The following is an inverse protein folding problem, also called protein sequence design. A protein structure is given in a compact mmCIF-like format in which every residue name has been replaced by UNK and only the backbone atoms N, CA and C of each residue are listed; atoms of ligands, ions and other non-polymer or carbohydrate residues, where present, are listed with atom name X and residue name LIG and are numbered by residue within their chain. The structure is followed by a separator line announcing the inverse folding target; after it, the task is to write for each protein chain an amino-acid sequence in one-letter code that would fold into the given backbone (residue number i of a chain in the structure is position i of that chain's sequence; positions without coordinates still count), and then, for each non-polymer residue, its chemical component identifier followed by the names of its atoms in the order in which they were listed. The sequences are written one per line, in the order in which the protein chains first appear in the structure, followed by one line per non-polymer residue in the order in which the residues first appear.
data_IF_536425540840
#
_entry.id   IF_536425540840
#
_cell.length_a   1.000
_cell.length_b   1.000
_cell.length_c   1.000
_cell.angle_alpha   90.00
_cell.angle_beta   90.00
_cell.angle_gamma   90.00
#
_symmetry.space_group_name_H-M   'P 1'
#
loop_
_entity.id
_entity.type
_entity.pdbx_description
1 polymer ?
#
# COMPACT_ATOMS: atom_id res chain seq x y z
N UNK A 1 25.67 -2.47 -42.27
CA UNK A 1 26.67 -2.38 -41.26
C UNK A 1 25.91 -1.59 -40.43
N UNK A 2 25.62 -1.48 -39.13
CA UNK A 2 24.94 -2.72 -38.50
C UNK A 2 23.30 -2.26 -38.07
N UNK A 3 22.57 -3.19 -38.54
CA UNK A 3 20.86 -3.40 -38.23
C UNK A 3 20.67 -4.04 -36.48
N UNK A 4 20.30 -4.02 -35.80
CA UNK A 4 18.84 -4.64 -35.11
C UNK A 4 19.60 -5.19 -33.92
N UNK A 5 19.40 -4.81 -32.62
CA UNK A 5 18.98 -5.42 -31.21
C UNK A 5 17.61 -5.00 -31.38
N UNK A 6 16.80 -6.18 -31.89
CA UNK A 6 15.28 -6.35 -31.09
C UNK A 6 15.30 -6.71 -29.36
N UNK A 7 14.40 -6.42 -28.11
CA UNK A 7 12.58 -6.80 -28.30
C UNK A 7 12.64 -7.91 -28.20
N UNK A 8 12.94 -8.63 -26.93
CA UNK A 8 12.84 -10.17 -26.15
C UNK A 8 12.98 -9.86 -24.57
N UNK A 9 11.61 -9.93 -23.96
CA UNK A 9 11.41 -10.35 -22.75
C UNK A 9 10.02 -10.82 -22.36
N UNK A 10 9.24 -11.19 -23.16
CA UNK A 10 8.04 -11.95 -22.36
C UNK A 10 8.14 -13.50 -22.56
N UNK A 11 8.10 -13.90 -20.97
CA UNK A 11 7.24 -15.10 -20.47
C UNK A 11 7.56 -15.50 -19.42
N UNK A 12 6.37 -15.73 -18.92
CA UNK A 12 6.37 -16.39 -17.48
C UNK A 12 5.69 -16.41 -16.55
N UNK A 13 4.23 -16.46 -16.18
CA UNK A 13 3.38 -16.68 -15.58
C UNK A 13 1.59 -16.85 -16.23
N UNK A 14 1.99 -18.20 -15.74
CA UNK A 14 0.71 -18.84 -15.88
C UNK A 14 0.63 -20.54 -15.07
N UNK A 15 0.53 -20.17 -14.18
CA UNK A 15 0.22 -21.91 -12.78
C UNK A 15 -1.08 -21.20 -12.42
N UNK A 16 -1.86 -21.47 -13.04
CA UNK A 16 -4.02 -21.52 -12.46
C UNK A 16 -3.67 -22.41 -11.39
N UNK A 17 -3.70 -22.82 -10.24
CA UNK A 17 -4.13 -23.73 -9.48
C UNK A 17 -5.88 -24.26 -9.70
N UNK A 18 -5.95 -25.59 -9.57
CA UNK A 18 -7.63 -25.75 -9.71
C UNK A 18 -8.22 -26.02 -8.63
N UNK A 19 -9.24 -25.18 -8.48
CA UNK A 19 -10.49 -25.16 -7.06
C UNK A 19 -10.55 -26.54 -7.03
N UNK A 20 -10.57 -27.12 -5.72
CA UNK A 20 -10.70 -28.20 -4.59
C UNK A 20 -11.73 -27.24 -3.79
N UNK A 21 -13.40 -28.08 -3.90
CA UNK A 21 -14.12 -27.59 -3.38
C UNK A 21 -14.42 -28.47 -2.23
N UNK A 22 -14.30 -28.37 -0.82
CA UNK A 22 -15.26 -29.28 0.10
C UNK A 22 -15.98 -28.76 1.10
N UNK A 23 -17.11 -28.89 1.03
CA UNK A 23 -18.48 -28.81 2.27
C UNK A 23 -18.19 -29.29 3.09
N UNK A 24 -19.30 -29.04 4.58
CA UNK A 24 -18.95 -29.50 6.43
C UNK A 24 -18.98 -28.55 6.93
N UNK A 25 -19.40 -28.55 8.43
CA UNK A 25 -20.74 -29.07 8.63
C UNK A 25 -21.22 -28.12 9.45
N UNK A 26 -22.71 -27.81 10.20
CA UNK A 26 -23.14 -27.02 10.95
C UNK A 26 -23.14 -27.79 12.27
N UNK A 27 -21.81 -27.20 13.60
CA UNK A 27 -21.85 -27.87 14.76
C UNK A 27 -22.77 -26.99 15.79
N UNK A 28 -24.04 -27.14 16.08
CA UNK A 28 -24.65 -27.28 17.15
C UNK A 28 -24.39 -26.41 18.53
N UNK A 29 -25.10 -25.17 18.40
CA UNK A 29 -24.86 -24.81 20.35
C UNK A 29 -24.54 -25.33 21.33
N UNK A 30 -23.77 -24.91 22.25
CA UNK A 30 -23.37 -25.57 23.78
C UNK A 30 -23.26 -24.43 24.64
N UNK A 31 -24.68 -23.80 25.25
CA UNK A 31 -24.39 -22.65 26.14
C UNK A 31 -23.71 -23.39 27.37
N UNK A 32 -22.54 -23.03 27.63
CA UNK A 32 -22.04 -22.87 28.88
C UNK A 32 -22.03 -21.76 29.73
N UNK A 33 -23.06 -21.12 30.81
CA UNK A 33 -23.01 -20.38 31.18
C UNK A 33 -22.01 -20.73 32.62
N UNK A 34 -21.51 -20.25 32.62
CA UNK A 34 -19.88 -20.81 33.97
C UNK A 34 -19.92 -18.85 34.07
N UNK A 35 -20.45 -18.67 35.34
CA UNK A 35 -20.19 -17.48 36.19
C UNK A 35 -18.75 -17.21 36.76
N UNK A 36 -17.37 -16.94 36.42
CA UNK A 36 -16.63 -16.99 37.07
C UNK A 36 -16.68 -15.22 37.86
N UNK A 37 -16.81 -15.07 39.01
CA UNK A 37 -16.48 -13.63 39.43
C UNK A 37 -15.02 -13.47 39.98
N UNK A 38 -14.39 -12.90 38.64
CA UNK A 38 -12.93 -12.39 38.88
C UNK A 38 -13.18 -11.06 39.40
N UNK A 39 -12.71 -10.90 41.03
CA UNK A 39 -12.50 -9.76 41.56
C UNK A 39 -10.91 -9.37 41.52
N UNK A 40 -10.19 -8.63 40.33
CA UNK A 40 -9.18 -8.23 40.38
C UNK A 40 -9.07 -6.54 39.91
N UNK A 41 -9.14 -5.58 41.51
CA UNK A 41 -8.78 -4.65 41.38
C UNK A 41 -7.13 -4.48 40.93
N UNK A 42 -6.98 -4.59 39.73
CA UNK A 42 -5.85 -3.93 39.15
C UNK A 42 -5.70 -2.22 38.64
N UNK A 43 -5.80 -1.49 39.53
CA UNK A 43 -5.10 0.35 39.09
C UNK A 43 -4.15 0.10 38.65
N UNK A 44 -3.72 -0.53 37.34
CA UNK A 44 -2.52 0.07 36.00
C UNK A 44 -3.25 1.20 35.69
N UNK A 45 -2.31 2.63 36.54
CA UNK A 45 -2.46 3.89 35.94
C UNK A 45 -1.87 3.88 34.65
N UNK A 46 -2.75 4.09 33.50
CA UNK A 46 -2.14 3.61 32.04
C UNK A 46 -1.60 5.03 31.99
N UNK A 47 -0.09 5.28 31.52
CA UNK A 47 0.12 6.65 31.07
C UNK A 47 -0.69 7.18 29.90
N UNK A 48 -0.95 8.10 30.22
CA UNK A 48 -2.11 8.79 29.29
C UNK A 48 -1.33 8.83 27.65
N UNK A 49 -1.82 8.41 26.98
CA UNK A 49 -0.98 8.62 25.56
C UNK A 49 -0.93 9.78 25.15
N UNK A 50 0.47 10.03 24.32
CA UNK A 50 0.12 11.89 23.77
C UNK A 50 -0.61 11.98 22.88
N UNK A 51 -1.25 13.14 23.06
CA UNK A 51 -2.40 13.37 22.22
C UNK A 51 -1.88 13.32 20.75
N UNK A 52 -2.63 12.58 20.13
CA UNK A 52 -2.94 12.46 18.76
C UNK A 52 -2.43 13.12 17.86
N UNK A 53 -1.14 13.53 17.10
CA UNK A 53 -1.32 14.78 15.98
C UNK A 53 -2.51 15.09 15.30
N UNK A 54 -3.07 16.01 14.96
CA UNK A 54 -3.70 16.88 14.47
C UNK A 54 -4.15 15.67 12.94
N UNK A 55 -4.98 15.49 12.72
CA UNK A 55 -5.71 14.84 11.63
C UNK A 55 -4.69 15.89 10.50
N UNK A 56 -4.04 14.98 9.52
CA UNK A 56 -3.69 15.96 8.32
C UNK A 56 -5.25 16.21 7.55
N UNK A 57 -5.31 17.74 6.92
CA UNK A 57 -6.36 17.79 6.42
C UNK A 57 -6.60 16.96 5.25
N UNK A 58 -8.01 16.42 5.15
CA UNK A 58 -8.41 15.74 4.37
C UNK A 58 -8.28 15.92 2.64
N UNK A 59 -6.95 14.70 2.02
CA UNK A 59 -6.56 15.01 1.10
C UNK A 59 -7.58 15.30 0.09
N UNK A 60 -8.91 15.27 -0.03
CA UNK A 60 -9.64 15.53 -0.74
C UNK A 60 -10.10 16.79 -1.15
N UNK A 61 -10.10 17.91 -0.10
CA UNK A 61 -9.90 19.27 0.07
C UNK A 61 -8.49 19.48 -0.93
N UNK A 62 -7.28 18.99 -0.93
CA UNK A 62 -6.35 19.61 -1.18
C UNK A 62 -6.66 19.17 -3.21
N UNK A 63 -7.17 18.38 -3.58
CA UNK A 63 -7.37 17.46 -4.70
C UNK A 63 -8.47 18.42 -5.19
N UNK A 64 -9.22 18.73 -4.42
CA UNK A 64 -9.98 19.79 -4.95
C UNK A 64 -10.03 20.97 -5.68
N UNK A 65 -8.95 21.90 -4.20
CA UNK A 65 -8.05 22.99 -4.75
C UNK A 65 -7.45 22.77 -5.67
N UNK A 66 -6.47 21.68 -6.10
CA UNK A 66 -5.64 21.90 -7.19
C UNK A 66 -6.31 21.46 -8.55
N UNK A 67 -7.30 20.66 -9.01
CA UNK A 67 -8.38 20.67 -9.79
C UNK A 67 -9.08 22.46 -10.18
N UNK A 68 -9.87 22.87 -9.37
CA UNK A 68 -10.66 24.11 -9.24
C UNK A 68 -9.09 25.20 -9.88
N UNK A 69 -7.74 25.26 -9.01
CA UNK A 69 -6.73 25.78 -10.01
C UNK A 69 -6.57 25.71 -11.44
N UNK A 70 -6.44 24.52 -11.80
CA UNK A 70 -6.31 24.20 -13.25
C UNK A 70 -7.32 24.73 -14.30
N UNK A 71 -8.54 24.22 -13.35
CA UNK A 71 -9.82 24.55 -14.45
C UNK A 71 -9.93 26.12 -14.34
N UNK A 72 -9.56 27.03 -13.10
CA UNK A 72 -9.99 28.42 -13.25
C UNK A 72 -8.19 28.79 -14.55
N UNK A 73 -7.20 28.76 -14.35
CA UNK A 73 -5.71 28.54 -15.39
C UNK A 73 -6.75 28.43 -16.53
N UNK A 74 -7.37 27.14 -17.04
CA UNK A 74 -7.97 27.09 -17.94
C UNK A 74 -9.06 28.04 -18.88
N UNK A 75 -10.26 28.13 -17.82
CA UNK A 75 -10.99 29.04 -18.38
C UNK A 75 -10.52 30.32 -18.32
N UNK A 76 -9.43 31.16 -17.79
CA UNK A 76 -9.06 32.32 -17.99
C UNK A 76 -7.65 32.10 -19.19
N UNK A 77 -7.89 31.08 -19.47
CA UNK A 77 -6.38 31.10 -20.93
C UNK A 77 -7.74 31.53 -22.07
N UNK A 78 -8.45 30.63 -21.72
CA UNK A 78 -9.99 30.53 -23.21
C UNK A 78 -10.46 32.58 -23.34
N UNK A 79 -11.02 32.69 -21.62
CA UNK A 79 -11.41 34.20 -21.91
C UNK A 79 -10.19 35.03 -22.52
N UNK A 80 -9.14 35.17 -21.99
CA UNK A 80 -7.98 36.34 -22.34
C UNK A 80 -7.75 35.84 -24.07
N UNK A 81 -7.76 34.48 -24.85
CA UNK A 81 -8.26 34.16 -26.24
C UNK A 81 -8.70 34.90 -26.87
N UNK A 82 -10.22 34.86 -26.17
CA UNK A 82 -11.22 35.42 -26.63
C UNK A 82 -11.12 37.09 -26.92
N UNK A 83 -10.98 37.55 -25.80
CA UNK A 83 -10.88 38.88 -25.59
C UNK A 83 -9.34 39.49 -26.67
N UNK A 84 -7.99 38.64 -26.39
CA UNK A 84 -7.69 39.26 -27.53
C UNK A 84 -7.61 39.14 -28.86
N UNK A 85 -9.23 38.22 -29.00
CA UNK A 85 -9.10 38.12 -30.43
C UNK A 85 -10.15 39.11 -30.94
N UNK A 86 -10.97 39.55 -29.70
CA UNK A 86 -12.33 40.72 -29.88
C UNK A 86 -11.51 41.90 -30.23
N UNK A 87 -9.87 42.23 -29.46
CA UNK A 87 -9.54 43.18 -29.54
C UNK A 87 -8.24 43.47 -30.65
N UNK A 88 -7.55 42.07 -31.16
CA UNK A 88 -7.57 42.41 -32.42
C UNK A 88 -8.13 42.20 -34.16
N UNK A 89 -9.12 42.14 -33.65
CA UNK A 89 -10.74 42.64 -34.89
C UNK A 89 -10.48 43.54 -34.72
N UNK A 90 -11.10 44.51 -33.39
CA UNK A 90 -11.22 46.48 -33.35
C UNK A 90 -10.09 47.12 -33.72
N UNK A 91 -8.38 46.48 -33.50
CA UNK A 91 -7.82 47.09 -33.88
C UNK A 91 -7.55 47.82 -34.98
N UNK A 92 -7.61 49.13 -35.20
CA UNK A 92 -7.55 50.13 -36.58
C UNK A 92 -6.34 50.28 -36.86
N UNK A 93 -5.24 50.62 -35.99
CA UNK A 93 -3.83 51.13 -36.83
C UNK A 93 -3.19 49.70 -36.33
N UNK A 94 -1.77 50.05 -36.91
CA UNK A 94 -0.88 49.33 -37.03
C UNK A 94 -0.04 49.33 -35.58
N UNK A 95 0.22 50.14 -34.86
CA UNK A 95 0.48 50.41 -33.93
C UNK A 95 -0.13 49.96 -32.66
N UNK A 96 -1.63 49.57 -32.54
CA UNK A 96 -2.18 49.27 -31.88
C UNK A 96 -2.32 47.74 -31.86
N UNK A 97 -2.43 46.61 -33.29
CA UNK A 97 -2.17 45.92 -33.22
C UNK A 97 -0.67 45.03 -32.39
N UNK A 98 0.50 45.82 -33.08
CA UNK A 98 1.58 46.03 -31.43
C UNK A 98 1.80 45.87 -30.03
N UNK A 99 1.02 46.80 -29.44
CA UNK A 99 0.38 46.78 -28.30
C UNK A 99 -0.05 45.55 -27.62
N UNK A 100 -0.87 44.84 -28.61
CA UNK A 100 -1.76 43.79 -28.08
C UNK A 100 -1.17 42.50 -28.41
N UNK A 101 -0.40 42.52 -29.27
CA UNK A 101 0.91 41.28 -29.58
C UNK A 101 1.98 41.45 -28.43
N UNK A 102 2.43 42.54 -27.91
CA UNK A 102 3.16 42.37 -26.87
C UNK A 102 2.61 42.05 -25.43
N UNK A 103 1.21 42.54 -25.18
CA UNK A 103 0.68 41.84 -23.96
C UNK A 103 -0.14 40.01 -24.52
N UNK A 104 -0.18 40.10 -25.45
CA UNK A 104 -0.19 38.75 -25.40
C UNK A 104 1.14 37.81 -25.49
N UNK A 105 1.92 38.43 -25.20
CA UNK A 105 3.63 37.51 -25.05
C UNK A 105 3.47 37.75 -23.74
N UNK A 106 3.32 38.80 -23.46
CA UNK A 106 3.95 39.10 -21.58
C UNK A 106 2.91 37.98 -20.81
N UNK A 107 1.80 38.00 -21.39
CA UNK A 107 0.30 37.39 -20.42
C UNK A 107 0.82 35.78 -21.09
N UNK A 108 1.62 35.51 -22.18
CA UNK A 108 1.90 33.99 -22.33
C UNK A 108 3.06 33.63 -21.07
N UNK A 109 3.98 34.47 -21.13
CA UNK A 109 5.65 34.55 -20.40
C UNK A 109 4.48 34.19 -18.93
N UNK A 110 3.50 35.05 -18.46
CA UNK A 110 3.07 34.92 -16.58
C UNK A 110 2.03 33.80 -16.57
N UNK A 111 1.69 32.69 -17.90
CA UNK A 111 0.99 31.88 -17.66
C UNK A 111 1.88 30.59 -18.29
N UNK A 112 3.11 30.84 -19.03
CA UNK A 112 4.13 29.85 -18.54
C UNK A 112 4.88 30.12 -16.51
N UNK A 113 4.81 31.31 -16.32
CA UNK A 113 5.53 31.01 -15.25
C UNK A 113 4.95 30.19 -13.58
N UNK A 114 3.19 30.39 -13.82
CA UNK A 114 2.70 30.10 -13.29
C UNK A 114 2.00 28.41 -13.50
N UNK A 115 2.33 28.35 -14.71
CA UNK A 115 2.44 26.59 -15.23
C UNK A 115 3.59 26.16 -14.20
N UNK A 116 5.10 26.59 -14.49
CA UNK A 116 6.05 26.22 -13.77
C UNK A 116 6.01 25.96 -12.26
N UNK A 117 5.50 27.16 -11.75
CA UNK A 117 5.13 27.11 -10.14
C UNK A 117 4.50 26.25 -9.72
N UNK A 118 3.70 25.94 -10.44
CA UNK A 118 2.40 24.45 -10.26
C UNK A 118 3.48 23.58 -10.25
N UNK A 119 3.63 23.12 -11.68
CA UNK A 119 4.60 22.18 -11.25
C UNK A 119 5.66 21.57 -10.57
N UNK A 120 6.66 22.97 -9.80
CA UNK A 120 7.34 22.62 -8.65
C UNK A 120 6.53 22.25 -7.29
N UNK A 121 5.12 22.61 -7.37
CA UNK A 121 5.03 22.84 -5.97
C UNK A 121 3.90 21.02 -6.09
N UNK A 122 3.84 20.96 -7.36
CA UNK A 122 3.24 19.22 -7.01
C UNK A 122 4.57 18.52 -6.66
N UNK A 123 5.56 18.77 -7.54
CA UNK A 123 7.12 17.80 -6.98
C UNK A 123 7.51 17.80 -6.05
N UNK A 124 7.24 19.11 -5.24
CA UNK A 124 7.45 19.08 -3.72
C UNK A 124 6.65 18.24 -2.83
N UNK A 125 5.32 18.39 -3.18
CA UNK A 125 4.47 17.57 -2.40
C UNK A 125 4.74 15.95 -2.90
N UNK A 126 4.82 15.61 -3.75
CA UNK A 126 5.31 14.22 -3.87
C UNK A 126 6.30 13.84 -3.04
N UNK A 127 7.55 14.22 -3.21
CA UNK A 127 8.47 14.31 -2.42
C UNK A 127 8.49 14.19 -0.99
N UNK A 128 7.23 14.93 -0.33
CA UNK A 128 6.78 14.74 0.66
C UNK A 128 6.04 13.92 0.99
N UNK A 129 5.11 13.16 -0.36
CA UNK A 129 4.26 12.18 0.07
C UNK A 129 4.96 10.82 0.26
N UNK A 130 6.32 10.79 -0.69
CA UNK A 130 6.90 9.54 -0.87
C UNK A 130 7.52 9.55 0.50
N UNK A 131 8.08 10.58 1.42
CA UNK A 131 9.02 10.61 2.27
C UNK A 131 8.34 10.19 3.69
N UNK A 132 7.24 10.73 3.93
CA UNK A 132 6.40 10.77 5.10
C UNK A 132 5.18 9.50 4.88
N UNK A 133 4.33 9.43 3.69
CA UNK A 133 3.49 8.15 3.74
C UNK A 133 3.77 6.73 3.18
N UNK A 134 4.87 6.72 2.00
CA UNK A 134 5.48 5.88 1.89
C UNK A 134 6.30 5.01 2.86
N UNK A 135 7.08 5.91 3.41
CA UNK A 135 8.03 5.65 4.27
C UNK A 135 7.57 5.09 5.78
N UNK A 136 6.26 5.49 6.30
CA UNK A 136 5.57 4.54 6.91
C UNK A 136 4.76 3.57 6.78
N UNK A 137 5.07 3.51 5.93
CA UNK A 137 3.59 2.35 5.28
C UNK A 137 4.91 1.09 5.04
N UNK A 138 5.95 1.81 4.99
CA UNK A 138 7.32 0.62 4.37
C UNK A 138 7.73 0.07 5.87
N UNK A 139 8.12 1.04 6.87
CA UNK A 139 8.73 0.73 7.74
C UNK A 139 7.26 -0.01 8.59
N UNK A 140 5.98 -0.12 8.49
CA UNK A 140 5.05 -0.84 9.20
C UNK A 140 5.19 -1.95 8.49
N UNK A 141 5.72 -2.40 7.31
CA UNK A 141 5.12 -3.36 6.54
C UNK A 141 6.82 -4.17 6.82
N UNK A 142 7.99 -3.81 7.31
CA UNK A 142 8.89 -4.33 7.81
C UNK A 142 8.76 -4.70 8.93
N UNK A 143 8.48 -4.41 9.73
CA UNK A 143 7.39 -4.37 11.44
C UNK A 143 7.32 -5.91 11.05
N UNK A 144 5.62 -5.90 10.39
CA UNK A 144 5.10 -6.89 10.50
C UNK A 144 5.45 -7.88 10.03
N UNK A 145 6.45 -8.35 8.67
CA UNK A 145 7.38 -9.03 8.59
C UNK A 145 8.20 -9.87 9.69
N UNK A 146 9.16 -9.10 10.23
CA UNK A 146 9.66 -8.82 11.20
C UNK A 146 8.92 -9.81 12.78
N UNK A 147 7.88 -9.52 12.84
CA UNK A 147 6.83 -10.25 13.34
C UNK A 147 6.49 -11.86 12.87
N UNK A 148 6.35 -11.76 12.13
CA UNK A 148 5.84 -13.24 10.75
C UNK A 148 7.12 -13.99 11.01
N UNK A 149 8.31 -13.86 10.93
CA UNK A 149 9.41 -14.24 11.13
C UNK A 149 9.41 -14.87 12.59
N UNK A 150 9.29 -14.35 13.62
CA UNK A 150 9.10 -14.62 14.49
C UNK A 150 8.52 -15.75 15.36
N UNK A 151 7.25 -15.60 14.75
CA UNK A 151 6.11 -16.32 14.42
C UNK A 151 6.43 -17.63 14.01
N UNK A 152 6.77 -17.90 12.86
CA UNK A 152 7.70 -18.90 11.86
C UNK A 152 8.50 -19.69 13.02
N UNK A 153 9.48 -19.04 13.86
CA UNK A 153 10.41 -19.64 14.10
C UNK A 153 9.96 -20.03 15.52
N UNK A 154 8.60 -19.89 16.29
CA UNK A 154 7.99 -20.25 17.14
C UNK A 154 7.18 -21.42 16.65
N UNK A 155 6.79 -21.30 15.87
CA UNK A 155 5.66 -22.46 15.17
C UNK A 155 6.48 -23.68 14.90
N UNK A 156 8.17 -23.40 14.36
CA UNK A 156 9.42 -24.45 13.74
C UNK A 156 9.84 -24.99 15.43
N UNK A 157 9.93 -24.60 16.21
CA UNK A 157 10.02 -25.04 17.53
C UNK A 157 9.09 -25.43 18.01
N UNK A 158 7.40 -25.18 18.07
CA UNK A 158 6.98 -25.95 18.54
C UNK A 158 6.16 -27.62 17.75
N UNK A 159 6.18 -27.30 16.70
CA UNK A 159 6.25 -28.70 15.96
C UNK A 159 7.18 -29.76 16.04
N UNK A 160 8.66 -28.97 16.56
CA UNK A 160 9.50 -30.10 16.99
C UNK A 160 9.45 -31.07 18.15
N UNK A 161 9.11 -30.23 18.93
CA UNK A 161 8.70 -30.55 20.28
C UNK A 161 7.09 -31.52 20.43
N UNK A 162 6.31 -31.62 19.24
CA UNK A 162 5.24 -32.03 19.00
C UNK A 162 6.17 -33.84 17.86
N UNK A 163 6.77 -33.41 17.29
CA UNK A 163 7.78 -34.95 16.92
C UNK A 163 7.86 -35.41 18.04
N UNK A 164 8.54 -34.72 18.85
CA UNK A 164 9.90 -35.42 19.73
C UNK A 164 8.37 -36.76 20.82
N UNK A 165 7.66 -35.95 20.72
CA UNK A 165 6.24 -36.63 21.37
C UNK A 165 5.66 -37.70 20.73
N UNK A 166 6.27 -37.81 19.59
CA UNK A 166 5.21 -38.87 18.85
C UNK A 166 4.15 -38.85 17.45
N UNK A 167 3.77 -37.25 17.74
CA UNK A 167 2.70 -36.83 17.08
C UNK A 167 3.00 -36.81 15.41
N UNK A 168 1.96 -37.02 14.43
CA UNK A 168 2.14 -36.73 13.03
C UNK A 168 1.62 -35.15 12.94
N UNK A 169 2.83 -34.56 12.57
CA UNK A 169 3.04 -33.15 12.46
C UNK A 169 3.20 -32.68 10.47
N UNK A 170 2.90 -33.49 10.13
CA UNK A 170 2.96 -33.78 8.46
C UNK A 170 1.83 -32.82 7.66
N UNK A 171 0.81 -32.56 8.12
CA UNK A 171 0.22 -31.43 7.47
C UNK A 171 0.18 -30.19 7.91
N UNK A 172 0.93 -29.74 9.41
CA UNK A 172 0.85 -28.31 9.80
C UNK A 172 2.33 -27.77 9.19
N UNK A 173 3.28 -28.78 8.68
CA UNK A 173 4.76 -28.45 8.18
C UNK A 173 4.58 -28.09 7.05
N UNK A 174 3.28 -28.74 6.23
CA UNK A 174 2.88 -28.36 4.79
C UNK A 174 2.03 -26.88 5.14
N UNK A 175 1.25 -26.73 6.12
CA UNK A 175 0.97 -25.26 5.74
C UNK A 175 1.56 -24.34 6.24
N UNK A 176 2.93 -24.76 7.29
CA UNK A 176 3.76 -23.49 7.69
C UNK A 176 4.56 -23.43 6.14
N UNK A 177 5.13 -24.23 5.89
CA UNK A 177 6.07 -24.27 4.05
C UNK A 177 5.17 -23.05 3.38
N UNK A 178 3.73 -23.57 3.37
CA UNK A 178 3.15 -22.33 2.55
C UNK A 178 2.83 -21.08 3.33
N UNK A 179 2.93 -20.68 4.35
CA UNK A 179 2.73 -19.59 5.23
C UNK A 179 3.99 -18.70 4.87
N UNK A 180 5.24 -19.42 4.76
CA UNK A 180 6.90 -19.34 4.49
C UNK A 180 6.33 -18.87 3.31
N UNK A 181 6.37 -19.00 1.88
CA UNK A 181 6.11 -19.55 0.79
C UNK A 181 5.29 -17.43 0.87
N UNK A 182 4.53 -17.39 1.29
CA UNK A 182 3.94 -16.18 1.58
C UNK A 182 4.11 -14.90 2.01
N UNK A 183 5.17 -15.07 3.53
CA UNK A 183 5.51 -14.22 3.55
C UNK A 183 6.93 -13.59 2.63
N UNK A 184 7.64 -14.91 1.93
CA UNK A 184 8.87 -14.39 0.87
C UNK A 184 7.88 -13.35 0.38
N UNK A 185 6.67 -14.06 -0.43
CA UNK A 185 5.93 -12.65 -1.90
C UNK A 185 5.88 -11.53 -0.90
N UNK A 186 5.34 -11.48 0.07
CA UNK A 186 5.20 -10.10 0.75
C UNK A 186 6.61 -9.59 0.81
N UNK A 187 7.61 -10.20 1.50
CA UNK A 187 9.21 -9.66 1.13
C UNK A 187 9.56 -9.03 -0.01
N UNK A 188 9.47 -10.23 -1.12
CA UNK A 188 9.46 -9.39 -2.61
C UNK A 188 8.55 -8.18 -2.67
N UNK A 189 7.76 -8.43 -2.57
CA UNK A 189 6.48 -7.18 -3.38
C UNK A 189 7.07 -5.47 -2.35
N UNK A 190 7.55 -5.67 -1.09
CA UNK A 190 7.86 -4.88 -0.22
C UNK A 190 9.53 -4.17 -1.05
N UNK A 191 9.99 -5.07 -1.44
CA UNK A 191 11.10 -4.83 -1.78
C UNK A 191 11.32 -3.96 -3.12
N UNK A 192 10.02 -4.57 -3.97
CA UNK A 192 9.46 -4.10 -4.80
C UNK A 192 9.52 -2.15 -5.17
N UNK A 193 8.37 -2.03 -4.22
CA UNK A 193 7.61 -0.73 -3.43
C UNK A 193 9.14 0.28 -3.23
N UNK A 194 10.15 -0.69 -2.11
CA UNK A 194 11.22 0.11 -2.08
C UNK A 194 12.02 0.92 -3.06
N UNK A 195 12.74 -0.34 -4.11
CA UNK A 195 12.98 0.21 -5.19
C UNK A 195 12.39 1.19 -6.05
N UNK A 196 10.87 1.25 -6.49
CA UNK A 196 9.95 2.38 -7.16
C UNK A 196 10.11 3.27 -6.12
N UNK A 197 10.49 3.57 -4.83
CA UNK A 197 10.82 4.78 -3.83
C UNK A 197 11.99 5.52 -4.29
N UNK A 198 13.06 4.72 -4.37
CA UNK A 198 14.23 4.82 -5.08
C UNK A 198 14.62 5.10 -6.11
N UNK A 199 13.66 4.77 -7.20
CA UNK A 199 13.44 5.42 -8.86
C UNK A 199 12.76 6.65 -8.65
N UNK A 200 12.45 7.18 -7.94
CA UNK A 200 11.76 8.32 -8.33
C UNK A 200 12.56 9.33 -8.29
N UNK A 201 13.01 10.10 -9.56
CA UNK A 201 13.99 11.18 -10.02
C UNK A 201 12.84 12.17 -10.20
N UNK A 202 13.55 12.91 -10.44
CA UNK A 202 13.17 14.71 -10.30
C UNK A 202 12.75 14.63 -11.49
N UNK A 203 13.07 14.21 -12.56
CA UNK A 203 12.41 14.15 -13.95
C UNK A 203 11.15 13.50 -14.01
N UNK A 204 10.99 12.89 -13.22
CA UNK A 204 9.43 11.88 -13.23
C UNK A 204 8.40 12.66 -13.50
N UNK A 205 7.42 11.62 -14.06
CA UNK A 205 5.66 12.37 -14.11
C UNK A 205 5.10 12.30 -12.57
N UNK A 206 4.89 12.92 -12.11
CA UNK A 206 3.67 13.01 -11.07
C UNK A 206 2.67 11.89 -10.90
N UNK A 207 2.17 12.12 -11.92
CA UNK A 207 0.80 11.31 -12.06
C UNK A 207 1.37 10.10 -12.11
N UNK A 208 2.03 9.66 -12.73
CA UNK A 208 2.61 8.40 -13.33
C UNK A 208 3.08 7.28 -11.83
N UNK A 209 4.18 8.48 -11.48
CA UNK A 209 4.48 7.83 -10.05
C UNK A 209 3.30 7.56 -8.83
N UNK A 210 2.58 8.66 -8.54
CA UNK A 210 1.63 8.33 -7.75
C UNK A 210 0.62 6.89 -7.63
N UNK A 211 0.65 7.20 -9.46
CA UNK A 211 0.05 5.84 -9.42
C UNK A 211 0.16 4.48 -9.51
N UNK A 212 2.13 4.33 -9.85
CA UNK A 212 2.41 3.27 -9.56
C UNK A 212 2.08 2.68 -8.24
N UNK A 213 3.04 4.25 -7.17
CA UNK A 213 3.05 3.84 -6.08
C UNK A 213 1.50 3.18 -4.90
N UNK A 214 0.71 3.71 -5.76
CA UNK A 214 -0.62 3.44 -5.12
C UNK A 214 -0.90 1.92 -5.48
N UNK A 215 -0.71 1.40 -6.20
CA UNK A 215 -0.88 0.35 -6.91
C UNK A 215 0.24 -0.62 -5.75
N UNK A 216 1.51 -0.43 -5.94
CA UNK A 216 2.75 -0.83 -5.33
C UNK A 216 1.92 -1.06 -4.08
N UNK A 217 1.78 -0.02 -3.34
CA UNK A 217 0.98 -0.18 -1.16
C UNK A 217 -0.10 -1.41 -1.65
N UNK A 218 -0.99 -1.30 -2.46
CA UNK A 218 -2.21 -2.15 -2.43
C UNK A 218 -1.36 -3.54 -2.80
N UNK A 219 -0.66 -3.79 -3.29
CA UNK A 219 -0.07 -5.25 -3.91
C UNK A 219 1.08 -5.88 -2.41
N UNK A 220 1.67 -4.94 -1.94
CA UNK A 220 1.95 -5.52 -0.32
C UNK A 220 1.42 -5.71 0.27
N UNK A 221 0.13 -4.50 0.58
CA UNK A 221 -0.78 -4.30 1.59
C UNK A 221 -1.52 -6.02 1.68
N UNK A 222 -1.83 -6.36 0.48
CA UNK A 222 -2.62 -7.82 0.29
C UNK A 222 -1.76 -9.01 0.19
N UNK A 223 -0.31 -8.82 -0.06
CA UNK A 223 0.52 -9.56 0.53
C UNK A 223 0.46 -9.75 2.02
N UNK A 224 0.97 -9.22 2.46
CA UNK A 224 0.72 -9.44 4.53
C UNK A 224 -0.21 -9.71 4.76
N UNK A 225 -1.24 -8.98 4.19
CA UNK A 225 -2.72 -9.67 4.60
C UNK A 225 -3.35 -11.55 4.51
N UNK A 226 -2.56 -11.80 3.15
CA UNK A 226 -2.71 -13.42 2.99
C UNK A 226 -1.60 -14.16 3.91
N UNK A 227 -0.43 -13.63 4.02
CA UNK A 227 0.76 -14.12 4.84
C UNK A 227 0.05 -14.56 6.24
N UNK A 228 -0.68 -13.10 6.57
CA UNK A 228 -0.96 -13.22 8.11
C UNK A 228 -2.29 -13.96 8.27
N UNK A 229 -3.02 -14.45 7.17
CA UNK A 229 -4.31 -15.25 7.25
C UNK A 229 -4.07 -16.77 7.25
N UNK A 230 -2.81 -16.78 6.18
CA UNK A 230 -2.42 -18.00 6.68
C UNK A 230 -1.70 -19.09 7.72
N UNK A 231 -0.83 -17.61 8.05
CA UNK A 231 0.22 -17.83 9.38
C UNK A 231 -1.14 -17.86 10.88
N UNK A 232 -2.51 -17.42 10.55
CA UNK A 232 -3.15 -17.73 11.61
C UNK A 232 -4.14 -18.79 11.24
N UNK A 233 -4.24 -19.43 10.19
CA UNK A 233 -4.34 -20.75 9.66
C UNK A 233 -3.29 -21.67 10.36
N UNK A 234 -2.68 -21.93 10.13
CA UNK A 234 -1.17 -22.76 10.78
C UNK A 234 -1.08 -22.63 12.06
N UNK A 235 -1.08 -21.46 12.48
CA UNK A 235 -1.16 -21.20 14.34
C UNK A 235 -2.54 -22.73 15.02
N UNK A 236 -3.28 -22.31 14.47
CA UNK A 236 -5.05 -22.83 14.96
C UNK A 236 -5.06 -24.30 14.77
N UNK A 237 -4.06 -24.50 13.24
CA UNK A 237 -3.95 -26.38 13.26
C UNK A 237 -3.29 -26.70 14.01
N UNK A 238 -1.97 -26.10 14.90
CA UNK A 238 -0.97 -26.36 15.51
C UNK A 238 -1.45 -26.53 17.08
N UNK A 239 -2.14 -25.71 17.26
CA UNK A 239 -2.98 -25.68 18.31
C UNK A 239 -3.65 -27.04 18.86
N UNK A 240 -4.66 -26.78 17.74
CA UNK A 240 -5.53 -28.34 18.25
C UNK A 240 -4.79 -29.82 18.02
N UNK A 241 -3.59 -29.55 17.50
CA UNK A 241 -2.55 -30.72 17.47
C UNK A 241 -2.54 -30.88 18.71
N UNK A 242 -1.65 -29.94 19.44
CA UNK A 242 -1.36 -30.08 20.43
C UNK A 242 -2.02 -30.41 21.81
N UNK A 243 -3.82 -30.08 21.63
CA UNK A 243 -4.59 -30.33 22.29
C UNK A 243 -5.09 -31.74 22.52
N UNK A 244 -4.72 -32.61 21.06
CA UNK A 244 -5.08 -33.92 20.63
C UNK A 244 -3.59 -34.62 21.11
N UNK A 245 -3.00 -34.29 20.96
CA UNK A 245 -1.59 -35.34 21.90
C UNK A 245 -1.95 -35.22 23.32
N UNK A 246 -1.91 -34.10 24.19
CA UNK A 246 -2.33 -33.92 25.87
C UNK A 246 -3.14 -34.55 26.30
N UNK A 247 -4.29 -35.45 25.47
CA UNK A 247 -5.50 -36.06 25.95
C UNK A 247 -5.00 -37.41 25.68
N UNK A 248 -3.89 -37.79 24.52
CA UNK A 248 -3.52 -39.61 24.72
C UNK A 248 -2.58 -40.13 25.39
N UNK A 249 -2.17 -39.01 25.74
CA UNK A 249 -0.94 -38.99 27.01
C UNK A 249 -1.95 -39.24 28.40
N UNK A 250 -2.70 -38.67 29.05
CA UNK A 250 -3.53 -38.61 29.90
C UNK A 250 -4.24 -40.40 29.91
N UNK A 251 -4.81 -40.93 29.20
CA UNK A 251 -5.06 -41.54 29.21
C UNK A 251 -4.19 -43.22 28.91
N UNK A 252 -3.31 -43.08 28.40
CA UNK A 252 -2.30 -43.78 28.76
C UNK A 252 -1.37 -44.29 29.69
N UNK A 253 -1.69 -43.49 31.22
CA UNK A 253 -1.03 -43.62 32.43
C UNK A 253 -1.95 -43.98 33.44
#
# INVERSE_FOLDING_TARGET
MNSSTKTQAAALLASILLIGGAQVAQAQEVEVEAEVEISAQATTSRPALPPRPPRPQPLMQLREDARERIMDLREGMQERRAEIRVEMQNASSGEERRTIIKEMRENREEIRDRAQEIRGNIKERLQVLVRTHVGAVVKRSENALNMFDNLVSRMESRIEKLKERGADTTSVEASLSASIALITTAKADLGGLQTLVASVQESSDPATVKTQLRAAIEKVTASIKAAHASLLATARALAQLSASTSVEAETSN
#
